data_IF_702760580545
#
_entry.id   IF_702760580545
#
_cell.length_a   1.000
_cell.length_b   1.000
_cell.length_c   1.000
_cell.angle_alpha   90.00
_cell.angle_beta   90.00
_cell.angle_gamma   90.00
#
_symmetry.space_group_name_H-M   'P 1'
#
loop_
_entity.id
_entity.type
_entity.pdbx_description
1 polymer ?
#
# COMPACT_ATOMS: atom_id res chain seq x y z
N UNK A 1 19.90 -2.63 -0.92
CA UNK A 1 20.28 -3.69 -1.35
C UNK A 1 19.32 -4.50 -1.25
N UNK A 2 19.06 -5.54 -2.54
CA UNK A 2 17.83 -6.35 -2.31
C UNK A 2 17.81 -7.16 -1.66
N UNK A 3 17.89 -7.36 -0.31
CA UNK A 3 17.48 -8.46 0.80
C UNK A 3 16.60 -8.43 1.00
N UNK A 4 15.65 -9.16 1.03
CA UNK A 4 14.60 -10.01 2.17
C UNK A 4 14.63 -9.40 3.02
N UNK A 5 13.20 -8.67 3.75
CA UNK A 5 13.57 -8.60 5.05
C UNK A 5 11.89 -8.52 5.59
N UNK A 6 11.47 -8.81 6.38
CA UNK A 6 10.56 -8.95 7.54
C UNK A 6 9.66 -7.97 8.46
N UNK A 7 9.08 -7.78 8.77
CA UNK A 7 8.31 -6.45 9.33
C UNK A 7 7.70 -5.71 8.30
N UNK A 8 7.40 -4.31 9.20
CA UNK A 8 6.40 -3.25 8.60
C UNK A 8 7.69 -2.48 7.90
N UNK A 9 6.93 -2.04 6.38
CA UNK A 9 8.13 -1.64 5.61
C UNK A 9 8.51 -0.02 6.42
N UNK A 10 9.67 0.43 5.71
CA UNK A 10 10.55 2.18 6.09
C UNK A 10 9.06 2.73 6.18
N UNK A 11 8.40 2.48 5.17
CA UNK A 11 7.60 4.26 5.19
C UNK A 11 6.68 3.98 6.14
N UNK A 12 6.03 2.86 6.52
CA UNK A 12 5.03 2.84 7.48
C UNK A 12 5.60 2.92 9.10
N UNK A 13 6.95 2.46 9.19
CA UNK A 13 7.89 2.89 10.58
C UNK A 13 8.09 4.42 10.46
N UNK A 14 7.77 4.87 9.85
CA UNK A 14 8.73 6.36 9.82
C UNK A 14 7.77 7.28 9.36
N UNK A 15 6.10 6.79 9.57
CA UNK A 15 5.03 7.76 9.72
C UNK A 15 4.71 8.13 11.64
N UNK A 16 4.71 9.20 11.94
CA UNK A 16 3.90 10.18 12.58
C UNK A 16 3.01 9.44 13.21
N UNK A 17 2.94 9.17 14.66
CA UNK A 17 2.08 8.20 15.48
C UNK A 17 0.63 8.97 15.11
N UNK A 18 0.52 10.40 14.88
CA UNK A 18 -0.82 11.29 14.69
C UNK A 18 -1.13 10.77 13.17
N UNK A 19 -0.25 10.50 12.59
CA UNK A 19 -0.69 10.26 10.84
C UNK A 19 -1.20 8.42 10.84
N UNK A 20 -0.43 7.94 11.77
CA UNK A 20 -0.65 6.37 11.70
C UNK A 20 -2.60 6.17 12.60
N UNK A 21 -2.42 7.33 13.85
CA UNK A 21 -4.08 7.48 13.70
C UNK A 21 -5.07 7.79 13.60
N UNK A 22 -4.93 8.79 12.40
CA UNK A 22 -5.62 8.85 11.02
C UNK A 22 -5.98 7.71 10.00
N UNK A 23 -4.90 6.81 10.04
CA UNK A 23 -4.65 5.54 8.67
C UNK A 23 -5.74 4.45 9.65
N UNK A 24 -5.44 4.39 11.02
CA UNK A 24 -6.54 3.42 12.11
C UNK A 24 -7.97 3.74 11.38
N UNK A 25 -8.55 5.02 12.20
CA UNK A 25 -9.47 5.80 11.81
C UNK A 25 -10.43 5.55 10.37
N UNK A 26 -9.30 6.05 9.27
CA UNK A 26 -9.87 5.55 7.84
C UNK A 26 -9.73 3.92 7.63
N UNK A 27 -9.58 2.81 8.55
CA UNK A 27 -9.26 1.21 8.55
C UNK A 27 -11.23 1.43 9.34
N UNK A 28 -11.74 1.95 9.43
CA UNK A 28 -12.99 2.08 10.75
C UNK A 28 -12.72 1.72 11.90
N UNK A 29 -11.39 1.26 11.77
CA UNK A 29 -11.52 1.21 13.72
C UNK A 29 -11.60 2.50 14.78
N UNK A 30 -12.00 1.87 15.75
CA UNK A 30 -12.54 2.87 16.62
C UNK A 30 -10.93 3.09 17.65
N UNK A 31 -10.60 4.42 17.69
CA UNK A 31 -9.49 5.08 18.53
C UNK A 31 -10.07 5.74 19.82
N UNK A 32 -9.22 5.85 21.28
CA UNK A 32 -9.65 6.09 21.77
C UNK A 32 -9.63 7.93 21.15
N UNK A 33 -9.97 8.86 22.71
CA UNK A 33 -10.05 9.82 22.03
C UNK A 33 -8.82 10.86 22.50
N UNK A 34 -8.12 11.47 21.73
CA UNK A 34 -7.08 11.76 21.73
C UNK A 34 -6.76 13.59 21.31
N UNK A 35 -5.86 14.27 21.74
CA UNK A 35 -5.11 15.41 21.49
C UNK A 35 -3.69 16.04 20.96
N UNK A 36 -3.83 16.23 19.99
CA UNK A 36 -2.15 16.90 19.56
C UNK A 36 -1.50 18.12 20.16
N UNK A 37 -0.59 17.54 21.03
CA UNK A 37 0.02 18.77 21.58
C UNK A 37 1.33 19.65 20.98
N UNK A 38 1.32 20.19 20.81
CA UNK A 38 2.49 21.26 20.14
C UNK A 38 2.75 22.34 20.76
N UNK A 39 2.07 22.98 21.63
CA UNK A 39 2.68 23.70 22.85
C UNK A 39 2.15 24.05 24.24
N UNK A 40 2.88 24.65 24.99
CA UNK A 40 2.18 24.88 26.11
C UNK A 40 0.76 25.19 26.39
N UNK A 41 0.56 26.31 25.54
CA UNK A 41 -1.12 26.75 25.78
C UNK A 41 -2.19 25.52 25.19
N UNK A 42 -1.54 24.33 24.41
CA UNK A 42 -2.29 22.99 23.99
C UNK A 42 -2.42 22.37 25.55
N UNK A 43 -1.43 22.84 26.12
CA UNK A 43 -1.48 21.68 27.75
C UNK A 43 -2.46 22.13 28.51
N UNK A 44 -2.49 24.02 28.81
CA UNK A 44 -3.36 24.57 29.26
C UNK A 44 -5.17 24.15 29.06
N UNK A 45 -4.98 24.34 27.64
CA UNK A 45 -6.63 23.78 26.58
C UNK A 45 -7.17 22.48 26.99
N UNK A 46 -5.79 21.25 26.91
CA UNK A 46 -6.30 20.08 27.28
C UNK A 46 -6.35 19.55 28.95
N UNK A 47 -5.79 20.29 30.14
CA UNK A 47 -6.05 20.00 31.17
C UNK A 47 -7.48 20.47 31.85
N UNK A 48 -8.31 21.04 31.08
CA UNK A 48 -9.84 21.14 31.38
C UNK A 48 -10.75 20.24 30.88
N UNK A 49 -10.25 19.09 29.70
CA UNK A 49 -10.65 18.33 28.96
C UNK A 49 -10.83 17.16 28.84
N UNK A 50 -9.52 16.69 29.08
CA UNK A 50 -9.23 14.92 29.29
C UNK A 50 -9.26 14.56 31.21
N UNK A 51 -9.57 13.59 31.47
CA UNK A 51 -9.48 12.94 32.84
C UNK A 51 -8.74 11.63 33.19
N UNK A 52 -7.80 11.53 33.88
CA UNK A 52 -6.65 10.53 33.95
C UNK A 52 -8.00 8.81 34.43
N UNK A 53 -7.50 8.03 33.65
CA UNK A 53 -5.87 7.84 33.10
C UNK A 53 -5.80 8.60 31.48
N UNK A 54 -4.96 8.85 31.28
CA UNK A 54 -4.47 8.94 29.72
C UNK A 54 -2.68 8.07 29.51
N UNK A 55 -3.04 7.85 28.16
CA UNK A 55 -1.58 7.46 27.48
C UNK A 55 -0.67 9.15 27.03
N UNK A 56 0.61 9.17 27.19
CA UNK A 56 1.27 10.23 26.52
C UNK A 56 2.61 9.96 25.62
N UNK A 57 2.64 10.06 24.43
CA UNK A 57 3.09 9.64 23.91
C UNK A 57 3.93 10.44 22.31
N UNK A 58 5.35 10.23 22.10
CA UNK A 58 6.06 10.93 21.19
C UNK A 58 5.25 10.51 19.60
N UNK A 59 5.10 11.37 19.29
CA UNK A 59 4.56 11.34 17.90
C UNK A 59 5.64 10.63 16.53
N UNK A 60 7.01 10.85 17.15
CA UNK A 60 8.37 10.65 16.28
C UNK A 60 8.30 8.99 16.52
N UNK A 61 8.69 8.85 15.12
CA UNK A 61 8.61 7.33 15.01
C UNK A 61 10.09 6.69 15.69
N UNK A 62 11.43 7.41 15.95
CA UNK A 62 12.75 7.52 16.17
C UNK A 62 12.86 6.78 17.90
N UNK A 63 11.69 6.90 18.83
CA UNK A 63 11.63 6.23 20.37
C UNK A 63 10.32 5.58 20.37
N UNK A 64 10.13 4.83 19.16
CA UNK A 64 9.72 2.81 18.94
C UNK A 64 8.07 3.78 20.03
N UNK A 65 7.50 4.69 19.74
CA UNK A 65 5.80 4.84 20.36
C UNK A 65 5.84 5.04 21.73
N UNK A 66 6.91 4.55 22.75
CA UNK A 66 7.22 4.88 23.72
C UNK A 66 6.10 6.01 24.80
N UNK A 67 5.56 5.53 25.07
CA UNK A 67 4.63 6.39 26.38
C UNK A 67 4.48 6.13 27.42
N UNK A 68 4.32 7.17 28.72
CA UNK A 68 4.05 6.92 29.54
C UNK A 68 2.54 7.08 30.02
N UNK A 69 1.78 6.04 30.83
CA UNK A 69 0.55 6.37 31.54
C UNK A 69 0.52 7.26 32.63
N UNK A 70 -0.10 8.01 32.70
CA UNK A 70 -0.50 9.11 33.79
C UNK A 70 -2.27 8.82 34.68
N UNK A 71 -1.77 8.04 35.57
CA UNK A 71 -3.09 7.75 36.29
C UNK A 71 -3.77 8.99 36.94
N UNK A 72 -2.73 10.04 37.78
CA UNK A 72 -3.15 11.00 38.45
C UNK A 72 -3.91 12.15 38.00
N UNK A 73 -4.95 12.19 37.71
CA UNK A 73 -5.32 13.64 37.52
C UNK A 73 -4.57 15.14 37.84
N UNK A 74 -4.20 14.64 39.21
CA UNK A 74 -3.05 16.17 39.83
C UNK A 74 -1.59 16.24 38.76
N UNK A 75 -1.31 14.86 38.06
CA UNK A 75 0.09 14.70 37.29
C UNK A 75 0.04 14.85 35.96
N UNK A 76 -0.84 14.99 35.31
CA UNK A 76 -1.55 15.10 34.23
C UNK A 76 -0.99 16.58 32.95
N UNK A 77 -1.07 17.65 33.84
CA UNK A 77 -0.86 19.33 32.90
C UNK A 77 0.81 18.96 33.07
N UNK A 78 1.70 18.32 34.40
CA UNK A 78 3.17 18.18 34.38
C UNK A 78 3.68 17.76 33.61
N UNK A 79 3.06 16.15 33.79
CA UNK A 79 3.58 14.92 33.00
C UNK A 79 3.55 15.49 31.29
N UNK A 80 2.16 16.13 30.78
CA UNK A 80 2.60 16.45 29.33
C UNK A 80 3.73 17.83 29.12
N UNK A 81 3.49 18.59 29.88
CA UNK A 81 4.37 20.13 29.97
C UNK A 81 5.89 19.34 29.61
N UNK A 82 6.40 18.44 30.78
CA UNK A 82 7.58 18.24 30.99
C UNK A 82 8.25 17.16 29.40
N UNK A 83 7.47 16.20 29.20
CA UNK A 83 7.25 15.51 27.57
C UNK A 83 7.06 16.54 26.56
N UNK A 84 6.70 17.34 26.48
CA UNK A 84 6.53 18.50 24.84
C UNK A 84 7.92 19.08 25.31
N UNK A 85 8.50 19.85 26.17
CA UNK A 85 9.85 20.13 25.86
C UNK A 85 11.11 19.50 25.71
N UNK A 86 10.57 18.08 25.72
CA UNK A 86 11.60 17.30 25.06
C UNK A 86 11.44 16.18 23.47
N UNK A 87 10.25 17.04 23.17
CA UNK A 87 9.86 15.92 22.05
C UNK A 87 9.46 16.48 21.25
N UNK A 88 9.04 18.15 21.27
CA UNK A 88 8.12 19.33 21.09
C UNK A 88 6.98 19.19 19.97
N UNK A 89 5.99 17.27 20.11
CA UNK A 89 5.28 17.19 19.62
C UNK A 89 4.68 16.10 20.38
N UNK A 90 3.46 15.59 20.50
CA UNK A 90 2.83 14.72 21.45
C UNK A 90 1.79 14.31 21.08
N UNK A 91 1.44 13.43 21.11
CA UNK A 91 -0.23 12.62 20.94
C UNK A 91 -0.27 12.44 22.46
N UNK A 92 -1.89 12.83 23.01
CA UNK A 92 -2.38 12.72 24.41
C UNK A 92 -3.55 11.80 23.85
N UNK A 93 -3.39 10.54 24.55
CA UNK A 93 -4.91 9.56 24.35
C UNK A 93 -5.57 9.42 25.68
N UNK A 94 -6.72 9.13 25.79
CA UNK A 94 -7.30 8.63 27.02
C UNK A 94 -7.06 7.04 26.94
N UNK A 95 -6.57 6.94 28.54
CA UNK A 95 -5.95 5.39 28.44
C UNK A 95 -7.16 4.28 29.02
N UNK A 96 -7.92 3.79 28.41
CA UNK A 96 -8.67 2.17 29.01
C UNK A 96 -8.17 1.40 29.94
N UNK A 97 -6.73 1.47 30.45
CA UNK A 97 -6.16 0.27 31.49
C UNK A 97 -6.65 0.92 32.49
N UNK A 98 -7.06 -0.54 33.37
CA UNK A 98 -7.80 -0.51 34.56
C UNK A 98 -8.18 -2.15 34.75
N UNK A 99 -8.89 -2.21 36.42
CA UNK A 99 -9.40 -3.90 36.50
C UNK A 99 -10.63 -3.76 36.27
N UNK A 100 -10.65 -5.34 35.86
CA UNK A 100 -12.32 -5.40 35.31
C UNK A 100 -12.75 -4.78 34.00
N UNK A 101 -12.22 -4.58 33.12
CA UNK A 101 -12.02 -4.12 31.48
C UNK A 101 -12.53 -5.29 30.83
N UNK A 102 -13.24 -5.33 29.59
CA UNK A 102 -13.15 -6.56 28.88
C UNK A 102 -12.13 -6.04 27.91
N UNK A 103 -10.60 -7.41 27.60
CA UNK A 103 -9.52 -6.97 26.39
C UNK A 103 -9.24 -7.73 25.40
N UNK A 104 -9.06 -7.39 24.69
CA UNK A 104 -7.84 -8.43 23.77
C UNK A 104 -6.30 -7.95 23.24
N UNK A 105 -5.62 -8.49 23.65
CA UNK A 105 -4.23 -8.88 22.79
C UNK A 105 -4.44 -9.84 21.70
N UNK A 106 -4.32 -8.94 20.23
CA UNK A 106 -4.55 -9.68 19.04
C UNK A 106 -2.67 -9.30 18.23
N UNK A 107 -2.18 -10.06 17.70
CA UNK A 107 -0.66 -10.15 16.55
C UNK A 107 -1.34 -10.15 15.45
N UNK A 108 -1.63 -9.07 14.89
CA UNK A 108 -2.15 -8.79 13.79
C UNK A 108 -0.82 -9.16 12.56
N UNK A 109 -1.34 -9.99 11.50
CA UNK A 109 -0.11 -10.05 10.16
C UNK A 109 -0.54 -9.67 8.99
N UNK A 110 -0.13 -10.27 8.09
CA UNK A 110 -0.44 -10.00 6.69
C UNK A 110 -1.23 -11.15 6.44
N UNK A 111 -0.72 -12.63 7.05
CA UNK A 111 -1.88 -13.87 6.41
C UNK A 111 -2.80 -13.92 7.44
N UNK A 112 -2.72 -14.05 8.66
CA UNK A 112 -3.97 -13.68 9.63
C UNK A 112 -4.28 -13.25 10.78
N UNK A 113 -4.97 -12.89 11.66
CA UNK A 113 -4.91 -12.37 13.37
C UNK A 113 -4.28 -13.17 13.98
N UNK A 114 -4.02 -13.20 15.15
CA UNK A 114 -3.89 -14.59 15.90
C UNK A 114 -4.49 -13.54 17.43
N UNK A 115 -5.15 -14.30 18.34
CA UNK A 115 -5.49 -14.23 19.31
C UNK A 115 -4.82 -13.88 20.80
N UNK A 116 -4.08 -13.49 21.37
CA UNK A 116 -3.25 -13.93 22.73
C UNK A 116 -3.75 -14.36 23.96
N UNK A 117 -4.08 -12.90 24.10
CA UNK A 117 -4.59 -13.03 25.70
C UNK A 117 -5.54 -11.94 25.75
N UNK A 118 -6.16 -12.16 27.00
CA UNK A 118 -7.21 -11.00 27.75
C UNK A 118 -8.33 -11.92 27.72
N UNK A 119 -9.68 -10.97 28.43
CA UNK A 119 -10.67 -11.95 28.76
C UNK A 119 -11.58 -12.21 27.80
N UNK A 120 -12.19 -11.05 26.36
CA UNK A 120 -12.49 -11.22 25.23
C UNK A 120 -12.08 -12.64 24.66
N UNK A 121 -10.62 -12.89 24.78
CA UNK A 121 -10.21 -13.96 23.67
C UNK A 121 -11.17 -15.44 24.51
N UNK A 122 -11.07 -15.28 25.77
CA UNK A 122 -11.76 -16.70 26.09
C UNK A 122 -13.42 -16.92 26.71
N UNK A 123 -14.12 -15.29 26.23
CA UNK A 123 -15.23 -15.60 27.11
C UNK A 123 -16.02 -15.31 26.09
N UNK A 124 -15.97 -14.21 24.79
CA UNK A 124 -16.39 -14.07 23.82
C UNK A 124 -16.03 -13.76 22.24
N UNK A 125 -17.07 -15.10 21.86
CA UNK A 125 -16.43 -14.91 20.45
C UNK A 125 -16.91 -13.90 19.35
N UNK A 126 -18.02 -13.41 19.79
CA UNK A 126 -18.50 -12.27 19.09
C UNK A 126 -17.14 -11.20 19.27
N UNK A 127 -17.16 -10.26 20.15
CA UNK A 127 -16.31 -9.31 20.60
C UNK A 127 -14.79 -9.93 20.18
N UNK A 128 -14.33 -11.36 20.25
CA UNK A 128 -13.12 -12.11 19.83
C UNK A 128 -13.28 -11.52 17.75
N UNK A 129 -14.46 -12.12 17.10
CA UNK A 129 -14.36 -11.72 16.12
C UNK A 129 -14.63 -10.31 15.61
N UNK A 130 -15.30 -9.38 16.24
CA UNK A 130 -14.90 -8.15 15.71
C UNK A 130 -12.83 -7.64 15.73
N UNK A 131 -12.74 -8.08 16.81
CA UNK A 131 -11.04 -7.64 17.36
C UNK A 131 -10.63 -8.16 16.13
N UNK A 132 -10.67 -9.45 15.42
CA UNK A 132 -10.05 -10.39 14.07
C UNK A 132 -10.22 -9.76 13.23
N UNK A 133 -11.68 -9.29 12.79
CA UNK A 133 -11.97 -8.35 11.68
C UNK A 133 -11.40 -6.57 11.75
N UNK A 134 -11.03 -6.35 12.84
CA UNK A 134 -10.35 -4.99 12.77
C UNK A 134 -9.35 -5.39 12.88
N UNK A 135 -8.32 -6.23 13.39
CA UNK A 135 -6.94 -6.62 13.01
C UNK A 135 -6.60 -7.09 11.39
N UNK A 136 -7.30 -7.65 10.86
CA UNK A 136 -7.67 -7.53 9.33
C UNK A 136 -7.58 -5.98 8.72
N UNK A 137 -8.56 -5.52 9.11
CA UNK A 137 -8.52 -3.94 8.53
C UNK A 137 -7.10 -3.12 8.64
N UNK A 138 -6.84 -2.91 9.86
CA UNK A 138 -5.63 -2.73 10.60
C UNK A 138 -4.23 -3.03 9.34
N UNK A 139 -3.92 -4.44 9.03
CA UNK A 139 -3.27 -4.92 8.00
C UNK A 139 -3.08 -4.21 6.79
N UNK A 140 -4.37 -4.27 6.05
CA UNK A 140 -4.87 -3.58 5.01
C UNK A 140 -4.30 -2.55 4.64
N UNK A 141 -4.82 -1.77 5.65
CA UNK A 141 -5.11 0.05 5.59
C UNK A 141 -3.82 0.97 6.52
N UNK A 142 -3.12 -0.06 7.22
CA UNK A 142 -2.38 1.18 7.73
C UNK A 142 -0.86 -0.10 7.42
N UNK A 143 -0.75 -1.16 7.48
CA UNK A 143 0.33 -1.93 6.73
C UNK A 143 0.90 -2.13 5.85
N UNK A 144 -0.39 -1.97 4.56
CA UNK A 144 -0.94 -2.07 3.10
C UNK A 144 -0.43 -3.46 3.35
N UNK A 145 -0.51 -4.58 3.82
CA UNK A 145 -1.29 -5.69 3.66
C UNK A 145 0.36 -6.71 4.02
N UNK A 146 1.63 -5.89 4.67
CA UNK A 146 3.11 -6.40 4.78
C UNK A 146 3.18 -6.23 6.50
N UNK A 147 3.88 -6.89 6.86
CA UNK A 147 4.56 -7.08 8.32
C UNK A 147 3.37 -7.65 9.47
N UNK A 148 3.67 -7.01 10.77
CA UNK A 148 2.95 -7.60 11.36
C UNK A 148 3.05 -6.08 12.99
N UNK A 149 1.84 -6.55 13.94
CA UNK A 149 1.55 -5.50 14.80
C UNK A 149 0.96 -5.96 15.59
N UNK A 150 1.30 -5.84 17.11
CA UNK A 150 0.64 -6.31 18.39
C UNK A 150 -0.47 -5.48 18.68
N UNK A 151 -1.29 -5.62 18.77
CA UNK A 151 -3.18 -4.54 18.61
C UNK A 151 -3.68 -5.21 20.26
N UNK A 152 -4.22 -3.74 20.85
CA UNK A 152 -4.68 -4.14 22.26
C UNK A 152 -5.92 -2.94 22.04
N UNK A 153 -6.91 -4.02 21.95
CA UNK A 153 -8.44 -3.32 22.11
C UNK A 153 -9.19 -3.61 23.60
N UNK A 154 -9.85 -3.06 23.84
CA UNK A 154 -10.66 -2.73 25.03
C UNK A 154 -12.35 -2.17 24.78
N UNK A 155 -13.11 -3.00 25.47
CA UNK A 155 -14.91 -2.56 25.23
C UNK A 155 -14.56 -1.74 25.76
N UNK A 156 -15.23 -0.49 25.31
CA UNK A 156 -15.57 1.01 26.35
C UNK A 156 -16.69 1.04 26.65
N UNK A 157 -17.74 0.40 25.98
CA UNK A 157 -18.97 0.69 26.04
C UNK A 157 -19.64 -0.88 25.24
N UNK A 158 -20.68 -1.67 26.04
CA UNK A 158 -21.08 -3.15 26.01
C UNK A 158 -21.18 -2.80 24.25
N UNK A 159 -20.20 -4.23 23.33
CA UNK A 159 -20.47 -3.98 22.14
C UNK A 159 -19.53 -2.93 21.07
N UNK A 160 -19.01 -2.05 21.99
CA UNK A 160 -18.15 -0.85 21.47
C UNK A 160 -16.80 -1.40 21.83
N UNK A 161 -15.69 -2.03 20.73
CA UNK A 161 -14.12 -2.42 20.53
C UNK A 161 -13.55 -0.79 20.35
N UNK A 162 -12.42 -0.25 20.91
CA UNK A 162 -11.90 0.62 20.85
C UNK A 162 -10.08 0.16 20.46
N UNK A 163 -9.59 0.33 20.06
CA UNK A 163 -7.77 -0.25 19.90
C UNK A 163 -7.31 0.98 20.81
N UNK A 164 -7.04 0.97 21.98
CA UNK A 164 -6.69 1.58 22.84
C UNK A 164 -5.06 1.90 23.17
N UNK A 165 -4.31 0.61 22.50
CA UNK A 165 -2.82 0.77 22.23
C UNK A 165 -2.11 -0.19 20.70
N UNK A 166 -1.50 0.43 19.53
CA UNK A 166 -0.40 -1.09 19.16
C UNK A 166 1.01 -0.45 19.21
N UNK A 167 1.50 -1.70 18.57
CA UNK A 167 3.15 -1.14 18.20
C UNK A 167 3.37 -2.25 16.94
N UNK A 168 3.91 -1.66 16.54
CA UNK A 168 4.58 -2.29 14.93
C UNK A 168 5.73 -2.80 14.92
N UNK A 169 6.31 -3.59 14.76
CA UNK A 169 7.28 -4.97 14.83
C UNK A 169 7.51 -5.10 16.39
N UNK A 170 6.64 -5.51 17.09
CA UNK A 170 7.21 -5.55 18.27
C UNK A 170 7.94 -7.32 18.91
N UNK A 171 8.59 -6.67 20.08
CA UNK A 171 9.53 -7.92 20.20
C UNK A 171 8.86 -8.94 20.26
N UNK A 172 10.24 -10.05 19.43
CA UNK A 172 9.48 -11.25 18.89
C UNK A 172 9.37 -12.59 19.80
N UNK A 173 10.66 -12.27 21.06
CA UNK A 173 11.00 -13.02 22.13
C UNK A 173 10.04 -13.32 23.10
N UNK A 174 8.79 -11.97 23.00
CA UNK A 174 7.56 -12.05 24.08
C UNK A 174 6.88 -12.81 22.92
N UNK A 175 6.88 -13.12 21.73
CA UNK A 175 5.45 -13.40 20.96
C UNK A 175 5.92 -15.12 20.28
N UNK A 176 7.10 -15.47 20.01
CA UNK A 176 7.33 -16.52 19.42
C UNK A 176 6.94 -17.61 20.53
N UNK A 177 6.72 -17.39 22.01
CA UNK A 177 6.51 -18.61 23.46
C UNK A 177 4.86 -18.37 22.72
N UNK A 178 4.05 -17.55 22.37
CA UNK A 178 2.74 -17.69 22.26
C UNK A 178 2.60 -18.04 20.63
N UNK A 179 3.41 -17.59 20.05
CA UNK A 179 2.95 -17.99 18.67
C UNK A 179 4.00 -18.94 17.90
N UNK A 180 4.14 -20.43 18.00
CA UNK A 180 5.44 -21.01 18.18
C UNK A 180 6.33 -20.76 16.39
N UNK A 181 5.17 -20.33 15.45
CA UNK A 181 4.66 -20.59 14.08
C UNK A 181 5.25 -19.28 13.53
N UNK A 182 5.66 -18.33 14.40
CA UNK A 182 5.45 -16.89 13.85
C UNK A 182 6.88 -16.90 12.96
N UNK A 183 8.28 -17.08 13.56
CA UNK A 183 9.14 -17.17 12.71
C UNK A 183 9.24 -17.22 11.26
N UNK A 184 8.82 -18.60 11.02
CA UNK A 184 8.06 -18.88 9.90
C UNK A 184 7.26 -18.56 8.75
N UNK A 185 6.05 -17.73 9.55
CA UNK A 185 5.48 -17.14 8.89
C UNK A 185 6.45 -15.73 8.20
N UNK A 186 6.50 -15.66 9.47
CA UNK A 186 7.44 -14.06 9.13
C UNK A 186 8.74 -13.80 7.92
N UNK A 187 8.99 -15.47 7.74
CA UNK A 187 10.39 -15.56 6.51
C UNK A 187 9.57 -15.80 5.64
N UNK A 188 8.21 -16.46 5.63
CA UNK A 188 7.22 -16.24 3.91
C UNK A 188 6.56 -15.32 3.24
N UNK A 189 6.61 -14.19 4.36
CA UNK A 189 6.03 -12.84 4.08
C UNK A 189 7.45 -12.07 3.71
N UNK A 190 8.89 -12.59 4.21
CA UNK A 190 10.19 -11.47 3.76
C UNK A 190 9.45 -12.33 2.45
N UNK A 191 10.01 -13.14 2.12
CA UNK A 191 9.82 -14.06 0.58
C UNK A 191 8.97 -13.49 -0.08
N UNK A 192 7.52 -13.74 0.13
CA UNK A 192 6.81 -12.71 -0.78
C UNK A 192 7.11 -11.50 -1.33
N UNK A 193 7.35 -10.42 -0.11
CA UNK A 193 7.54 -9.43 -0.72
C UNK A 193 8.94 -9.27 -1.22
N UNK A 194 9.66 -10.01 -1.31
CA UNK A 194 11.31 -10.17 -2.03
C UNK A 194 11.18 -10.99 -3.05
N UNK A 195 10.11 -11.13 -3.44
CA UNK A 195 10.01 -11.80 -4.83
C UNK A 195 11.30 -11.04 -5.58
N UNK A 196 11.63 -11.83 -6.20
CA UNK A 196 12.56 -11.33 -7.32
C UNK A 196 11.60 -10.68 -8.30
N UNK A 197 11.67 -9.85 -8.89
CA UNK A 197 10.92 -9.37 -9.84
C UNK A 197 10.73 -9.85 -11.01
N UNK A 198 9.46 -10.27 -11.56
CA UNK A 198 9.28 -11.65 -12.84
C UNK A 198 10.20 -10.98 -13.84
N UNK A 199 10.87 -9.62 -13.92
CA UNK A 199 11.66 -9.55 -14.76
C UNK A 199 13.11 -8.89 -14.44
N UNK A 200 14.02 -8.66 -15.75
CA UNK A 200 15.59 -8.20 -15.24
C UNK A 200 15.40 -7.19 -16.42
N UNK A 201 15.44 -5.67 -16.46
CA UNK A 201 16.39 -4.74 -17.06
C UNK A 201 17.14 -5.29 -17.88
N UNK A 202 17.47 -5.76 -19.18
CA UNK A 202 18.40 -5.26 -20.18
C UNK A 202 18.78 -4.44 -20.94
N UNK A 203 20.06 -4.51 -21.54
CA UNK A 203 20.14 -3.66 -22.39
C UNK A 203 20.23 -4.33 -23.53
N UNK A 204 19.61 -3.58 -24.77
CA UNK A 204 19.73 -4.47 -26.13
C UNK A 204 20.64 -4.54 -26.81
N UNK A 205 21.11 -5.26 -27.94
CA UNK A 205 22.51 -5.25 -28.32
C UNK A 205 22.41 -4.24 -29.33
N UNK A 206 21.35 -4.00 -29.97
CA UNK A 206 21.15 -2.76 -30.87
C UNK A 206 20.81 -1.89 -30.52
N UNK A 207 22.02 -0.89 -30.33
CA UNK A 207 22.03 0.37 -29.79
C UNK A 207 20.71 1.26 -29.77
N UNK A 208 20.08 0.78 -31.21
CA UNK A 208 19.15 2.03 -30.82
C UNK A 208 17.72 1.52 -30.45
N UNK A 209 17.76 0.06 -30.21
CA UNK A 209 16.55 -0.19 -29.13
C UNK A 209 16.54 -0.10 -27.33
N UNK A 210 17.39 0.70 -26.95
CA UNK A 210 17.11 1.12 -25.56
C UNK A 210 17.49 -0.65 -24.61
N UNK A 211 16.98 0.07 -23.58
CA UNK A 211 16.50 -1.24 -22.75
C UNK A 211 15.23 -1.75 -22.72
N UNK A 212 15.59 -3.30 -22.57
CA UNK A 212 14.13 -3.41 -22.81
C UNK A 212 13.77 -4.66 -21.35
N UNK A 213 12.78 -5.31 -21.18
CA UNK A 213 12.23 -6.54 -19.88
C UNK A 213 12.54 -7.62 -20.40
N UNK A 214 13.34 -8.22 -19.57
CA UNK A 214 13.27 -9.95 -20.23
C UNK A 214 12.33 -11.11 -18.89
N UNK A 215 12.12 -11.85 -18.83
CA UNK A 215 11.75 -12.51 -17.75
C UNK A 215 13.12 -13.08 -17.46
N UNK A 216 12.63 -13.09 -15.80
CA UNK A 216 13.57 -13.35 -14.99
C UNK A 216 13.90 -15.18 -14.35
N UNK A 217 12.64 -15.40 -14.89
CA UNK A 217 12.39 -16.85 -14.78
C UNK A 217 11.26 -17.45 -15.70
N UNK A 218 10.94 -18.77 -15.63
CA UNK A 218 9.84 -19.25 -16.54
C UNK A 218 8.67 -18.79 -15.83
N UNK A 219 7.41 -18.23 -16.72
CA UNK A 219 6.11 -17.53 -16.32
C UNK A 219 5.24 -18.53 -16.91
N UNK A 220 4.44 -18.72 -16.04
CA UNK A 220 3.40 -19.35 -16.41
C UNK A 220 2.20 -18.48 -17.47
N UNK A 221 1.26 -19.36 -18.46
CA UNK A 221 -0.18 -18.27 -18.53
C UNK A 221 -0.70 -18.08 -17.03
N UNK A 222 -1.54 -17.06 -17.23
CA UNK A 222 -2.46 -16.51 -15.90
C UNK A 222 -1.38 -15.75 -14.84
N UNK A 223 -0.08 -16.13 -14.57
CA UNK A 223 0.81 -15.78 -13.84
C UNK A 223 0.70 -14.09 -13.92
N UNK A 224 0.66 -13.56 -13.05
CA UNK A 224 1.49 -12.50 -12.32
C UNK A 224 2.45 -11.54 -12.87
N UNK A 225 3.20 -11.26 -13.65
CA UNK A 225 4.16 -10.92 -13.97
C UNK A 225 4.64 -9.25 -13.63
N UNK A 226 3.73 -8.24 -13.11
CA UNK A 226 3.05 -6.77 -13.07
C UNK A 226 2.02 -7.01 -11.95
N UNK A 227 2.70 -6.56 -10.65
CA UNK A 227 1.53 -6.35 -9.34
C UNK A 227 1.26 -5.27 -9.23
N UNK A 228 0.48 -4.24 -9.81
CA UNK A 228 0.45 -2.87 -9.51
C UNK A 228 -0.88 -2.38 -9.08
N UNK A 229 -1.56 -3.46 -8.65
CA UNK A 229 -3.25 -2.80 -7.42
C UNK A 229 -2.86 -2.17 -6.32
N UNK A 230 -3.25 -1.30 -6.10
CA UNK A 230 -2.87 -0.35 -5.29
C UNK A 230 -1.24 0.06 -4.62
N UNK A 231 -0.70 0.25 -6.00
CA UNK A 231 0.80 0.95 -6.19
C UNK A 231 0.80 2.62 -6.35
N UNK A 232 1.19 2.52 -5.51
CA UNK A 232 1.80 4.56 -5.78
C UNK A 232 2.04 5.03 -6.74
N UNK A 233 1.62 5.75 -7.74
CA UNK A 233 1.73 6.35 -8.89
C UNK A 233 1.97 8.21 -8.41
N UNK A 234 3.20 8.91 -8.61
CA UNK A 234 2.91 10.25 -8.75
C UNK A 234 2.00 10.73 -10.11
N UNK A 235 0.96 11.53 -9.89
CA UNK A 235 -0.09 12.04 -11.18
C UNK A 235 0.59 12.91 -11.71
N UNK A 236 0.20 13.64 -12.53
CA UNK A 236 0.09 15.27 -13.38
C UNK A 236 -0.33 15.64 -14.22
N UNK A 237 -0.87 16.69 -14.63
CA UNK A 237 -1.72 17.25 -15.56
C UNK A 237 -0.80 17.55 -16.83
N UNK A 238 -1.37 17.46 -17.82
CA UNK A 238 -0.84 17.65 -18.95
C UNK A 238 -0.38 18.94 -19.14
N UNK A 239 -1.58 19.86 -18.37
CA UNK A 239 -1.13 21.17 -18.94
C UNK A 239 0.41 21.85 -17.80
N UNK A 240 -0.10 21.16 -16.71
CA UNK A 240 1.41 21.66 -15.95
C UNK A 240 2.78 21.35 -16.68
N UNK A 241 2.60 20.05 -16.80
CA UNK A 241 3.97 19.54 -17.89
C UNK A 241 4.07 20.45 -19.08
N UNK A 242 3.28 20.74 -19.67
CA UNK A 242 3.30 21.71 -20.93
C UNK A 242 3.68 23.37 -20.30
N UNK A 243 3.67 23.58 -19.32
CA UNK A 243 4.13 25.16 -18.83
C UNK A 243 5.06 24.56 -17.97
N UNK A 244 5.49 23.76 -17.51
CA UNK A 244 6.48 23.94 -16.52
C UNK A 244 8.11 22.80 -16.19
N UNK A 245 7.34 22.25 -17.55
CA UNK A 245 8.86 20.66 -17.79
C UNK A 245 9.42 21.80 -18.83
N UNK A 246 10.89 21.46 -18.53
CA UNK A 246 11.76 21.53 -19.49
C UNK A 246 11.61 20.57 -20.96
N UNK A 247 12.65 20.72 -21.71
CA UNK A 247 12.85 19.16 -23.04
C UNK A 247 12.84 18.12 -22.62
N UNK A 248 13.92 17.71 -21.76
CA UNK A 248 13.73 16.76 -21.61
C UNK A 248 13.00 15.74 -20.55
N UNK A 249 12.22 16.68 -19.84
CA UNK A 249 11.27 15.95 -18.86
C UNK A 249 9.91 16.27 -19.89
N UNK A 250 10.25 16.90 -20.77
CA UNK A 250 9.15 16.44 -21.43
C UNK A 250 9.01 15.37 -22.72
N UNK A 251 10.45 15.13 -22.76
CA UNK A 251 10.63 13.78 -23.58
C UNK A 251 10.18 12.86 -22.83
N UNK A 252 10.77 12.89 -21.88
CA UNK A 252 10.24 11.29 -20.72
C UNK A 252 8.92 11.03 -20.54
N UNK A 253 8.26 12.10 -20.23
CA UNK A 253 6.80 11.92 -20.21
C UNK A 253 5.89 11.96 -21.25
N UNK A 254 6.39 11.82 -22.35
CA UNK A 254 6.08 11.74 -24.27
C UNK A 254 6.32 10.11 -24.29
N UNK A 255 7.40 9.48 -23.64
CA UNK A 255 7.81 8.34 -23.80
C UNK A 255 7.49 7.01 -22.78
N UNK A 256 6.61 7.72 -21.86
CA UNK A 256 6.77 6.78 -20.34
C UNK A 256 5.41 7.33 -19.55
N UNK A 257 4.76 8.24 -19.42
CA UNK A 257 3.50 8.33 -18.77
C UNK A 257 2.51 7.56 -19.16
N UNK A 258 1.58 7.39 -18.60
CA UNK A 258 0.31 6.33 -18.60
C UNK A 258 -0.95 7.22 -18.78
N UNK A 259 -1.67 7.52 -19.63
CA UNK A 259 -2.85 8.53 -18.90
C UNK A 259 -4.10 7.79 -18.31
N UNK A 260 -4.68 8.38 -17.49
CA UNK A 260 -5.78 7.73 -16.63
C UNK A 260 -6.99 8.37 -16.99
N UNK A 261 -7.23 9.09 -18.21
CA UNK A 261 -8.50 9.35 -18.43
C UNK A 261 -8.04 9.42 -20.31
N UNK A 262 -9.56 9.04 -20.63
CA UNK A 262 -9.52 8.79 -22.04
C UNK A 262 -9.14 10.31 -22.63
N UNK A 263 -9.23 11.85 -22.25
CA UNK A 263 -8.55 12.94 -22.53
C UNK A 263 -7.79 13.11 -22.96
N UNK A 264 -6.93 12.53 -22.46
CA UNK A 264 -5.49 12.70 -22.01
C UNK A 264 -4.99 14.03 -21.22
N UNK A 265 -6.09 14.23 -20.23
CA UNK A 265 -5.46 15.00 -18.92
C UNK A 265 -4.52 15.01 -18.07
N UNK A 266 -5.01 13.78 -17.89
CA UNK A 266 -3.78 13.48 -16.45
C UNK A 266 -3.81 12.12 -16.54
N UNK A 267 -2.22 11.77 -16.05
CA UNK A 267 -1.20 11.12 -16.38
C UNK A 267 -0.62 10.58 -14.83
N UNK A 268 -0.67 9.24 -14.93
CA UNK A 268 0.53 8.69 -13.96
C UNK A 268 2.24 8.43 -14.24
N UNK A 269 3.18 8.75 -13.51
CA UNK A 269 4.13 9.65 -14.13
C UNK A 269 5.26 8.38 -13.03
N UNK A 270 6.16 7.80 -13.94
CA UNK A 270 6.84 6.71 -12.68
C UNK A 270 7.75 6.98 -11.87
N UNK A 271 7.64 6.60 -10.81
CA UNK A 271 8.57 6.46 -9.39
C UNK A 271 9.98 7.18 -9.62
N UNK A 272 10.50 7.82 -8.19
CA UNK A 272 11.60 8.18 -8.41
C UNK A 272 13.08 7.12 -8.28
N UNK A 273 12.46 5.41 -8.10
CA UNK A 273 13.16 4.52 -7.90
C UNK A 273 13.48 3.92 -9.17
N UNK A 274 14.84 3.42 -9.83
CA UNK A 274 15.05 2.99 -10.69
C UNK A 274 15.01 1.60 -10.97
N UNK A 275 14.31 1.25 -9.75
CA UNK A 275 14.42 -0.15 -9.61
C UNK A 275 12.72 -0.90 -9.79
N UNK A 276 11.78 0.28 -9.75
CA UNK A 276 10.52 0.16 -10.25
C UNK A 276 10.28 0.46 -11.30
N UNK A 277 11.58 1.33 -12.48
CA UNK A 277 10.99 1.49 -13.65
C UNK A 277 11.18 0.49 -14.70
N UNK A 278 9.92 0.50 -15.56
CA UNK A 278 9.73 -0.83 -16.34
C UNK A 278 9.21 0.11 -18.01
N UNK A 279 10.10 0.11 -18.33
CA UNK A 279 10.68 -0.30 -20.29
C UNK A 279 10.04 -1.09 -20.91
N UNK A 280 8.63 -1.56 -20.78
CA UNK A 280 8.34 -2.40 -21.40
C UNK A 280 7.84 -2.03 -22.84
N UNK A 281 8.37 -3.14 -23.38
CA UNK A 281 8.31 -2.76 -25.23
C UNK A 281 6.68 -3.27 -25.48
N UNK A 282 6.68 -2.56 -26.94
CA UNK A 282 5.62 -2.70 -27.63
C UNK A 282 5.82 -4.13 -28.46
N UNK A 283 4.57 -4.82 -28.68
CA UNK A 283 4.56 -5.80 -29.42
C UNK A 283 3.49 -6.09 -29.89
N UNK A 284 2.43 -6.83 -31.28
CA UNK A 284 1.40 -6.51 -31.88
C UNK A 284 1.10 -7.94 -31.38
N UNK A 285 1.68 -9.04 -31.11
CA UNK A 285 1.39 -10.06 -30.40
C UNK A 285 2.20 -10.51 -29.01
N UNK A 286 1.80 -9.10 -28.11
CA UNK A 286 2.49 -9.07 -27.00
C UNK A 286 2.25 -10.80 -25.60
N UNK A 287 3.40 -11.02 -24.97
CA UNK A 287 2.92 -11.78 -24.57
C UNK A 287 2.50 -11.98 -22.73
N UNK A 288 2.17 -10.47 -22.69
CA UNK A 288 1.94 -9.67 -21.21
C UNK A 288 0.54 -8.80 -21.48
N UNK A 289 -0.49 -8.81 -21.11
CA UNK A 289 -1.72 -8.54 -20.88
C UNK A 289 -2.13 -7.58 -19.63
N UNK A 290 -3.17 -6.72 -19.20
CA UNK A 290 -3.85 -6.65 -17.91
C UNK A 290 -4.63 -7.58 -17.84
N UNK A 291 -4.75 -8.02 -16.38
CA UNK A 291 -5.62 -8.89 -15.97
C UNK A 291 -7.02 -8.06 -16.01
N UNK A 292 -7.65 -9.15 -16.07
CA UNK A 292 -9.93 -9.26 -16.13
C UNK A 292 -10.32 -9.27 -14.44
N UNK A 293 -11.46 -8.25 -14.27
CA UNK A 293 -11.89 -7.22 -15.32
C UNK A 293 -10.93 -6.14 -14.95
N UNK A 294 -10.68 -4.92 -16.09
CA UNK A 294 -10.05 -4.01 -16.03
C UNK A 294 -8.86 -3.68 -15.10
N UNK A 295 -8.27 -4.24 -14.67
CA UNK A 295 -6.82 -4.29 -13.84
C UNK A 295 -5.98 -3.54 -13.95
N UNK A 296 -5.24 -3.03 -13.04
CA UNK A 296 -3.80 -2.38 -13.25
C UNK A 296 -2.88 -3.52 -13.41
N UNK A 297 -2.81 -5.04 -12.53
CA UNK A 297 -1.90 -6.23 -12.79
C UNK A 297 -1.96 -6.61 -14.39
N UNK A 298 -0.96 -7.20 -14.22
CA UNK A 298 -0.68 -7.77 -15.78
C UNK A 298 -0.18 -9.06 -15.30
N UNK A 299 -0.66 -9.72 -16.57
CA UNK A 299 -0.58 -11.41 -16.19
C UNK A 299 0.03 -11.94 -17.61
N UNK A 300 0.88 -13.16 -17.82
CA UNK A 300 1.18 -13.88 -18.69
C UNK A 300 0.15 -13.89 -19.75
N UNK A 301 -0.02 -13.94 -21.09
CA UNK A 301 -0.88 -13.92 -21.87
C UNK A 301 -0.86 -16.04 -22.65
N UNK A 302 0.51 -16.28 -22.01
CA UNK A 302 0.85 -17.52 -22.30
C UNK A 302 2.09 -17.96 -21.72
N UNK A 303 2.32 -18.88 -21.78
CA UNK A 303 3.80 -19.55 -20.61
C UNK A 303 4.87 -18.57 -21.65
N UNK A 304 5.84 -18.29 -20.41
CA UNK A 304 6.79 -17.08 -20.74
C UNK A 304 8.43 -17.88 -20.90
N UNK A 305 9.38 -17.84 -21.42
CA UNK A 305 10.70 -18.57 -21.17
C UNK A 305 11.31 -17.75 -20.12
N UNK A 306 12.54 -17.93 -19.27
CA UNK A 306 13.48 -17.15 -18.89
C UNK A 306 14.25 -16.64 -19.83
N UNK A 307 14.43 -15.50 -19.79
CA UNK A 307 14.90 -14.77 -20.58
C UNK A 307 14.43 -14.17 -22.00
N UNK A 308 13.14 -14.23 -22.21
CA UNK A 308 12.25 -14.05 -22.98
C UNK A 308 12.08 -12.67 -22.61
N UNK A 309 12.17 -11.63 -24.03
CA UNK A 309 11.38 -10.44 -24.21
C UNK A 309 9.92 -10.20 -23.33
N UNK A 310 9.77 -9.52 -22.28
CA UNK A 310 8.09 -8.82 -22.00
C UNK A 310 7.76 -8.23 -22.84
N UNK A 311 6.59 -7.78 -23.12
CA UNK A 311 5.92 -6.93 -24.02
C UNK A 311 4.65 -6.73 -23.99
N UNK A 312 3.86 -5.51 -24.40
CA UNK A 312 2.84 -5.49 -24.25
C UNK A 312 2.01 -4.56 -25.75
N UNK A 313 0.94 -4.98 -25.69
CA UNK A 313 0.05 -3.77 -27.32
C UNK A 313 -0.56 -2.77 -26.36
N UNK A 314 0.48 -1.50 -26.69
CA UNK A 314 0.46 0.26 -26.25
C UNK A 314 -1.03 0.74 -26.71
N UNK A 315 -1.69 -0.05 -27.62
CA UNK A 315 -2.76 0.19 -27.67
C UNK A 315 -3.65 -0.09 -26.35
N UNK A 316 -3.29 -0.70 -25.32
CA UNK A 316 -4.26 -1.23 -24.26
C UNK A 316 -4.12 -0.06 -23.06
N UNK A 317 -2.94 0.68 -23.25
CA UNK A 317 -3.17 1.68 -22.40
C UNK A 317 -2.54 3.36 -22.61
N UNK A 318 -2.06 3.44 -23.77
CA UNK A 318 -1.91 4.67 -24.29
C UNK A 318 -3.10 5.30 -24.94
N UNK A 319 -3.14 6.46 -25.34
CA UNK A 319 -4.13 7.57 -25.70
C UNK A 319 -4.02 8.31 -27.06
N UNK A 320 -4.97 8.77 -26.95
CA UNK A 320 -5.09 9.76 -28.18
C UNK A 320 -3.45 10.63 -28.75
N UNK A 321 -3.11 10.83 -27.15
CA UNK A 321 -1.74 11.99 -27.49
C UNK A 321 -0.57 11.42 -27.55
N UNK A 322 -0.23 9.83 -27.87
CA UNK A 322 0.70 9.11 -27.97
C UNK A 322 1.17 9.75 -29.68
N UNK A 323 2.30 9.96 -29.97
CA UNK A 323 2.81 10.19 -31.17
C UNK A 323 2.98 8.93 -31.93
N UNK A 324 2.64 8.70 -32.94
CA UNK A 324 2.62 7.53 -33.49
C UNK A 324 4.13 6.87 -33.55
N UNK A 325 4.34 5.75 -33.99
CA UNK A 325 5.46 5.25 -34.57
C UNK A 325 5.59 3.98 -35.26
N UNK A 326 6.88 3.88 -36.13
CA UNK A 326 7.51 2.70 -36.87
C UNK A 326 6.77 1.63 -35.74
N UNK A 327 6.82 0.14 -36.18
CA UNK A 327 6.79 -1.14 -35.26
C UNK A 327 7.87 -1.62 -35.89
N UNK A 328 8.72 -2.25 -34.97
CA UNK A 328 9.83 -2.96 -34.88
C UNK A 328 9.95 -4.49 -34.27
N UNK A 329 8.41 -4.87 -34.03
CA UNK A 329 8.61 -6.25 -32.83
C UNK A 329 8.84 -7.59 -33.27
N UNK A 330 8.20 -7.32 -34.84
CA UNK A 330 8.55 -8.63 -36.00
C UNK A 330 7.46 -9.60 -35.65
N UNK A 331 6.68 -9.81 -34.83
CA UNK A 331 5.15 -10.30 -35.15
C UNK A 331 4.49 -10.30 -36.92
N UNK A 332 4.10 -11.73 -36.41
CA UNK A 332 3.64 -11.70 -37.88
C UNK A 332 2.37 -11.01 -38.24
N UNK A 333 1.80 -10.59 -37.27
CA UNK A 333 0.70 -9.76 -37.10
C UNK A 333 0.81 -8.26 -37.17
N UNK A 334 2.07 -7.77 -37.55
CA UNK A 334 2.68 -6.58 -37.26
C UNK A 334 1.54 -5.46 -38.17
N UNK A 335 1.52 -4.34 -36.97
CA UNK A 335 0.11 -3.39 -37.91
C UNK A 335 1.42 -2.40 -38.29
N UNK A 336 2.57 -2.50 -38.45
CA UNK A 336 3.70 -1.35 -39.46
C UNK A 336 3.78 -0.15 -38.22
N UNK A 337 2.73 -0.02 -38.04
CA UNK A 337 2.48 1.71 -37.25
C UNK A 337 1.82 1.96 -36.13
N UNK A 338 2.31 1.74 -35.06
CA UNK A 338 1.50 1.64 -33.60
C UNK A 338 0.79 3.15 -33.36
N UNK A 339 -0.50 3.26 -33.21
CA UNK A 339 -1.21 4.26 -32.69
C UNK A 339 -2.28 4.34 -31.97
N UNK A 340 -3.01 4.61 -31.21
CA UNK A 340 -4.51 4.37 -30.71
C UNK A 340 -5.29 3.90 -31.62
N UNK A 341 -5.96 2.93 -31.05
CA UNK A 341 -6.54 2.07 -32.39
C UNK A 341 -7.79 1.37 -31.92
N UNK A 342 -9.17 1.78 -31.72
CA UNK A 342 -10.20 1.07 -30.98
C UNK A 342 -10.47 -0.40 -31.22
N UNK A 343 -9.70 -0.50 -32.08
CA UNK A 343 -10.47 -2.17 -32.81
C UNK A 343 -8.99 -2.93 -31.86
N UNK A 344 -8.47 -2.85 -31.76
CA UNK A 344 -7.26 -3.33 -31.06
C UNK A 344 -7.38 -3.00 -29.29
N UNK A 345 -8.26 -2.16 -29.23
CA UNK A 345 -8.81 -2.29 -27.99
C UNK A 345 -9.90 -3.22 -27.59
N UNK A 346 -10.78 -3.09 -28.50
CA UNK A 346 -11.74 -3.64 -28.77
C UNK A 346 -11.57 -5.80 -28.40
N UNK A 347 -10.63 -5.87 -29.32
CA UNK A 347 -10.14 -7.19 -29.43
C UNK A 347 -9.56 -8.04 -27.82
N UNK A 348 -9.10 -6.72 -26.94
CA UNK A 348 -8.65 -7.39 -25.58
C UNK A 348 -9.61 -7.30 -24.75
N UNK A 349 -11.23 -6.78 -25.11
CA UNK A 349 -12.15 -6.77 -23.92
C UNK A 349 -11.72 -6.18 -22.93
N UNK A 350 -11.56 -6.33 -21.57
CA UNK A 350 -11.65 -6.53 -20.61
C UNK A 350 -10.47 -5.90 -19.60
N UNK A 351 -8.90 -6.80 -20.74
CA UNK A 351 -7.97 -6.36 -20.25
C UNK A 351 -7.24 -5.40 -21.00
N UNK A 352 -7.97 -4.00 -20.14
CA UNK A 352 -7.33 -2.96 -20.89
C UNK A 352 -7.30 -1.94 -19.80
N UNK A 353 -6.32 -1.03 -19.93
CA UNK A 353 -6.15 0.39 -19.07
C UNK A 353 -6.88 1.35 -18.82
N UNK A 354 -7.40 1.37 -20.04
CA UNK A 354 -8.34 2.50 -20.81
C UNK A 354 -9.77 1.54 -20.57
N UNK A 355 -10.43 2.03 -20.03
CA UNK A 355 -12.17 1.62 -20.36
C UNK A 355 -12.87 2.34 -21.41
N UNK A 356 -12.94 1.89 -22.38
CA UNK A 356 -14.27 2.41 -23.58
C UNK A 356 -15.76 2.32 -22.78
N UNK A 357 -15.67 3.92 -22.41
CA UNK A 357 -16.89 4.15 -22.36
C UNK A 357 -18.56 3.28 -23.39
N UNK A 358 -18.70 2.32 -23.25
CA UNK A 358 -19.05 1.65 -24.54
C UNK A 358 -20.90 2.60 -24.54
N UNK A 359 -21.08 3.17 -25.79
CA UNK A 359 -22.29 3.03 -26.22
C UNK A 359 -23.36 2.28 -25.66
N UNK A 360 -24.16 2.55 -24.13
CA UNK A 360 -25.06 2.09 -23.75
C UNK A 360 -25.43 0.61 -23.35
N UNK A 361 -24.89 -0.61 -24.10
CA UNK A 361 -24.80 -1.52 -24.26
C UNK A 361 -23.85 -2.30 -23.16
N UNK A 362 -22.97 -1.77 -22.29
CA UNK A 362 -22.19 -2.55 -21.51
C UNK A 362 -22.69 -2.40 -19.77
N UNK A 363 -24.07 -2.14 -19.78
CA UNK A 363 -25.00 -2.16 -18.39
C UNK A 363 -24.82 -3.51 -18.30
N UNK A 364 -25.62 -4.46 -19.23
CA UNK A 364 -25.58 -6.19 -18.91
C UNK A 364 -24.34 -7.13 -18.12
N UNK A 365 -23.47 -6.50 -18.55
CA UNK A 365 -22.44 -7.54 -18.50
C UNK A 365 -21.41 -7.70 -16.74
N UNK A 366 -21.78 -6.16 -16.36
CA UNK A 366 -22.23 -5.85 -14.72
C UNK A 366 -22.86 -6.68 -13.70
N UNK A 367 -24.08 -6.98 -14.17
CA UNK A 367 -25.22 -7.26 -13.41
C UNK A 367 -25.61 -9.14 -13.66
N UNK A 368 -24.32 -9.70 -14.00
CA UNK A 368 -24.20 -11.53 -14.12
C UNK A 368 -23.89 -11.96 -13.24
#
# INVERSE_FOLDING_TARGET
MGIPFSGCDATTLCYPLDVLFMMVSYAGILLPRFQIITSSEDVEAMASKVTAPIRIQAVTPFMGYSGCVVTDPSEVARAVEQSIGTVGKLLVSESRCGAGRREASVLATAECPYPLEGSIVGEDAALLQACLDASTSFVKHVLYGKGYALLQFVEDEPGVLVLDHFVLNPDLSQLVPKVPHLPELLLKDALVSARAPCFCVALHSDSRKGYHLCAAHTIKKDDIVFDDECRSFAVVTKPYVDKNWDVDMKKTFSEYAWPLDSEGHLYAIWEKDPRRWRPINHSCDPNCIFDSPYSLNVIASRDIARGEDLSMDYATFCDVTMKPFECLCGAPTCRGTIRPNDGAIRQYGTHSWIRQKGNSETKELLQS
#
